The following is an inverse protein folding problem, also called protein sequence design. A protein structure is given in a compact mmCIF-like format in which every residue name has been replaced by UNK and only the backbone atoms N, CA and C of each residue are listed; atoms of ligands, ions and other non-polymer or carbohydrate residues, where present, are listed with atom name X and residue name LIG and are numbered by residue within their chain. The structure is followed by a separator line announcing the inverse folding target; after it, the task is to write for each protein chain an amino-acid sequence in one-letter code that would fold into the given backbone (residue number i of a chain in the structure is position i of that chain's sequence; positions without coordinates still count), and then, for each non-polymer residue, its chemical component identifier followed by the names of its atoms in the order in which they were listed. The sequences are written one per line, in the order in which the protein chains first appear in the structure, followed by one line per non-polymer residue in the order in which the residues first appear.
data_IF_661983261534
#
_entry.id   IF_661983261534
#
_cell.length_a   1.000
_cell.length_b   1.000
_cell.length_c   1.000
_cell.angle_alpha   90.00
_cell.angle_beta   90.00
_cell.angle_gamma   90.00
#
_symmetry.space_group_name_H-M   'P 1'
#
loop_
_entity.id
_entity.type
_entity.pdbx_description
1 polymer ?
#
# COMPACT_ATOMS: atom_id res chain seq x y z
N UNK A 1 -19.31 -2.42 16.62
CA UNK A 1 -17.97 -2.94 16.47
C UNK A 1 -17.48 -2.12 17.62
N UNK A 2 -16.53 -2.76 18.70
CA UNK A 2 -16.38 -1.77 20.03
C UNK A 2 -15.14 -1.76 19.86
N UNK A 3 -14.36 -1.73 18.84
CA UNK A 3 -13.11 -1.15 18.63
C UNK A 3 -12.84 -0.12 17.73
N UNK A 4 -12.49 0.94 17.86
CA UNK A 4 -12.49 2.64 17.28
C UNK A 4 -11.08 2.50 16.80
N UNK A 5 -11.55 1.84 15.17
CA UNK A 5 -10.12 1.54 14.47
C UNK A 5 -9.71 2.64 13.49
N UNK A 6 -8.88 3.14 13.40
CA UNK A 6 -8.36 4.46 12.85
C UNK A 6 -8.25 3.90 11.63
N UNK A 7 -8.23 4.60 10.44
CA UNK A 7 -8.30 4.25 8.73
C UNK A 7 -8.68 3.06 8.16
N UNK A 8 -10.11 2.85 8.37
CA UNK A 8 -10.69 1.57 7.84
C UNK A 8 -10.28 1.57 6.57
N UNK A 9 -9.72 0.32 5.83
CA UNK A 9 -9.44 0.37 4.85
C UNK A 9 -10.33 -0.13 3.42
N UNK A 10 -11.26 1.03 2.89
CA UNK A 10 -12.50 0.89 2.65
C UNK A 10 -11.99 1.33 0.90
N UNK A 11 -12.84 0.40 0.30
CA UNK A 11 -13.30 1.29 -1.56
C UNK A 11 -14.37 0.32 -1.42
N UNK A 12 -14.98 1.69 -2.58
CA UNK A 12 -15.86 1.63 -2.89
C UNK A 12 -15.73 0.54 -4.61
N UNK A 13 -16.56 0.04 -4.56
CA UNK A 13 -16.74 -1.91 -5.75
C UNK A 13 -17.14 -0.70 -7.37
N UNK A 14 -16.34 -1.19 -8.15
CA UNK A 14 -16.62 -0.67 -9.36
C UNK A 14 -17.45 -1.66 -9.85
N UNK A 15 -17.84 -1.45 -11.24
CA UNK A 15 -18.57 -2.58 -12.25
C UNK A 15 -19.69 -1.94 -12.68
N UNK A 16 -20.19 -2.93 -13.66
CA UNK A 16 -22.02 -3.13 -13.91
C UNK A 16 -22.25 -3.39 -13.47
N UNK A 17 -23.83 -2.96 -13.69
CA UNK A 17 -24.83 -3.31 -12.23
C UNK A 17 -24.85 -4.92 -12.29
N UNK A 18 -24.64 -5.02 -11.15
CA UNK A 18 -24.60 -6.56 -10.38
C UNK A 18 -24.85 -6.48 -8.52
N UNK A 19 -24.53 -7.72 -8.20
CA UNK A 19 -24.51 -7.82 -6.74
C UNK A 19 -23.72 -7.10 -6.02
N UNK A 20 -22.15 -6.58 -6.37
CA UNK A 20 -21.52 -5.64 -5.47
C UNK A 20 -21.07 -4.14 -6.17
N UNK A 21 -21.72 -3.81 -7.49
CA UNK A 21 -21.04 -2.59 -7.62
C UNK A 21 -22.23 -1.67 -6.80
N UNK A 22 -21.16 -0.17 -6.54
CA UNK A 22 -21.31 1.03 -6.31
C UNK A 22 -21.55 0.63 -4.41
N UNK A 23 -21.28 -0.94 -3.99
CA UNK A 23 -21.65 -1.09 -2.52
C UNK A 23 -20.00 -0.63 -2.13
N UNK A 24 -19.50 -0.38 -0.75
CA UNK A 24 -18.58 0.08 0.05
C UNK A 24 -18.00 -2.06 0.71
N UNK A 25 -16.68 -1.70 0.22
CA UNK A 25 -16.09 -3.08 1.16
C UNK A 25 -15.26 -2.36 1.71
N UNK A 26 -15.14 -3.20 3.05
CA UNK A 26 -14.09 -2.96 4.24
C UNK A 26 -13.32 -4.15 3.83
N UNK A 27 -12.02 -4.08 4.29
CA UNK A 27 -11.54 -5.58 3.82
C UNK A 27 -11.01 -5.79 5.07
N UNK A 28 -11.37 -5.36 6.46
CA UNK A 28 -10.79 -5.75 7.88
C UNK A 28 -9.40 -5.25 7.78
N UNK A 29 -8.90 -5.62 9.46
CA UNK A 29 -7.97 -5.34 10.10
C UNK A 29 -8.01 -7.11 10.29
N UNK A 30 -8.61 -7.43 11.39
CA UNK A 30 -8.89 -8.51 11.45
C UNK A 30 -9.61 -9.72 10.05
N UNK A 31 -9.58 -10.78 11.08
CA UNK A 31 -10.13 -12.30 9.51
C UNK A 31 -11.63 -11.34 9.08
N UNK A 32 -12.43 -10.74 9.91
CA UNK A 32 -13.81 -10.53 9.41
C UNK A 32 -13.46 -9.32 8.62
N UNK A 33 -13.93 -9.27 7.06
CA UNK A 33 -14.41 -8.40 6.64
C UNK A 33 -15.73 -8.09 6.21
N UNK A 34 -15.87 -6.83 5.97
CA UNK A 34 -17.39 -6.31 5.92
C UNK A 34 -17.90 -5.58 4.46
N UNK A 35 -19.55 -5.85 4.07
CA UNK A 35 -19.89 -5.14 3.25
C UNK A 35 -21.00 -4.16 3.47
N UNK A 36 -21.24 -2.96 2.91
CA UNK A 36 -22.00 -1.88 3.23
C UNK A 36 -22.44 -1.43 1.72
N UNK A 37 -24.15 -1.38 2.02
CA UNK A 37 -24.59 -0.93 0.77
C UNK A 37 -25.47 0.38 0.79
N UNK A 38 -25.18 1.22 0.35
CA UNK A 38 -25.62 2.74 0.72
C UNK A 38 -27.05 3.02 0.44
N UNK A 39 -27.31 1.86 -0.59
CA UNK A 39 -28.75 2.50 -1.84
C UNK A 39 -29.85 1.54 -0.41
N UNK A 40 -29.71 0.76 0.40
CA UNK A 40 -30.36 0.48 1.71
C UNK A 40 -30.89 1.01 2.68
N UNK A 41 -30.43 2.42 2.76
CA UNK A 41 -31.13 3.87 3.27
C UNK A 41 -30.95 3.63 4.70
N UNK A 42 -30.58 2.35 5.50
CA UNK A 42 -29.76 2.28 6.85
C UNK A 42 -28.35 1.54 6.68
N UNK A 43 -27.30 2.02 7.52
CA UNK A 43 -26.01 2.46 7.34
C UNK A 43 -25.69 0.65 8.25
N UNK A 44 -25.88 -0.30 7.78
CA UNK A 44 -25.60 -1.94 7.83
C UNK A 44 -24.91 -2.03 7.46
N UNK A 45 -23.56 -2.48 7.93
CA UNK A 45 -22.33 -3.20 7.62
C UNK A 45 -22.98 -4.83 7.90
N UNK A 46 -22.63 -5.45 6.85
CA UNK A 46 -22.98 -6.80 6.56
C UNK A 46 -21.93 -7.96 6.94
N UNK A 47 -21.71 -8.66 7.51
CA UNK A 47 -20.80 -9.52 7.55
C UNK A 47 -20.11 -10.58 6.25
N UNK A 48 -18.86 -10.36 5.71
CA UNK A 48 -18.15 -10.71 4.39
C UNK A 48 -17.48 -11.55 4.61
N UNK A 49 -17.06 -12.62 3.57
CA UNK A 49 -15.97 -13.72 3.64
C UNK A 49 -15.08 -13.49 4.18
N UNK A 50 -14.12 -13.85 5.76
CA UNK A 50 -13.36 -13.64 6.27
C UNK A 50 -11.99 -14.40 5.57
N UNK A 51 -10.92 -13.33 6.00
CA UNK A 51 -9.55 -13.78 5.18
C UNK A 51 -8.91 -15.36 5.92
N UNK A 52 -8.39 -16.00 5.19
CA UNK A 52 -7.66 -17.22 5.35
C UNK A 52 -6.36 -17.26 5.67
N UNK A 53 -5.61 -16.71 5.51
CA UNK A 53 -3.97 -16.54 5.88
C UNK A 53 -3.51 -15.86 6.73
N UNK A 54 -4.17 -14.78 7.63
CA UNK A 54 -4.00 -14.02 8.76
C UNK A 54 -5.00 -14.21 10.00
N UNK A 55 -4.41 -13.55 11.30
CA UNK A 55 -5.30 -13.68 12.06
C UNK A 55 -5.64 -12.35 12.69
N UNK A 56 -4.75 -11.24 12.21
CA UNK A 56 -5.03 -9.70 12.08
C UNK A 56 -3.96 -9.12 11.23
N UNK A 57 -3.87 -8.03 10.20
CA UNK A 57 -3.04 -7.97 9.46
C UNK A 57 -3.27 -6.28 9.60
N UNK A 58 -2.53 -5.74 10.70
CA UNK A 58 -2.43 -4.12 11.22
C UNK A 58 -1.12 -3.38 10.29
N UNK A 59 -1.40 -2.27 9.73
CA UNK A 59 -0.54 -1.51 8.78
C UNK A 59 0.05 -2.23 7.72
N UNK A 60 -0.87 -3.11 6.87
CA UNK A 60 -0.83 -3.92 5.44
C UNK A 60 -1.72 -2.87 4.94
N UNK A 61 -1.30 -3.22 3.26
CA UNK A 61 -1.90 -2.27 2.14
C UNK A 61 -3.50 -2.99 1.74
N UNK A 62 -3.97 -2.26 1.56
CA UNK A 62 -5.46 -2.70 0.61
C UNK A 62 -5.40 -2.27 -1.08
N UNK A 63 -5.78 -2.70 -1.47
CA UNK A 63 -5.63 -1.96 -2.94
C UNK A 63 -6.82 -2.52 -4.05
N UNK A 64 -7.91 -1.80 -4.57
CA UNK A 64 -8.31 -1.99 -5.18
C UNK A 64 -7.95 -2.40 -6.75
N UNK A 65 -7.40 -3.65 -7.18
CA UNK A 65 -7.01 -3.71 -7.91
C UNK A 65 -7.78 -3.04 -10.05
N UNK A 66 -6.92 -3.29 -10.66
CA UNK A 66 -7.18 -2.16 -12.14
C UNK A 66 -8.61 -3.25 -12.37
N UNK A 67 -9.66 -2.77 -12.19
CA UNK A 67 -10.73 -3.27 -12.82
C UNK A 67 -10.91 -3.74 -14.44
N UNK A 68 -11.04 -4.94 -15.26
CA UNK A 68 -11.47 -5.26 -16.07
C UNK A 68 -13.02 -5.70 -16.60
N UNK A 69 -13.07 -5.26 -17.84
CA UNK A 69 -14.64 -5.25 -18.04
C UNK A 69 -15.04 -6.20 -17.66
N UNK A 70 -14.56 -7.32 -17.70
CA UNK A 70 -15.09 -9.13 -17.71
C UNK A 70 -14.57 -9.44 -16.56
N UNK A 71 -13.35 -9.18 -15.33
CA UNK A 71 -13.17 -9.71 -14.18
C UNK A 71 -13.50 -9.39 -12.98
N UNK A 72 -14.37 -8.09 -12.88
CA UNK A 72 -14.99 -8.08 -11.99
C UNK A 72 -14.21 -7.11 -10.84
N UNK A 73 -14.77 -6.34 -9.95
CA UNK A 73 -13.94 -5.63 -8.72
C UNK A 73 -12.96 -6.86 -8.69
N UNK A 74 -11.51 -6.34 -7.67
CA UNK A 74 -10.59 -7.27 -7.31
C UNK A 74 -10.15 -6.20 -6.00
N UNK A 75 -9.88 -6.64 -5.08
CA UNK A 75 -9.41 -6.13 -3.74
C UNK A 75 -7.86 -7.47 -3.01
N UNK A 76 -6.86 -6.51 -3.30
CA UNK A 76 -5.12 -7.20 -2.27
C UNK A 76 -5.18 -6.89 -1.44
N UNK A 77 -5.23 -7.38 -0.25
CA UNK A 77 -4.50 -7.13 1.00
C UNK A 77 -3.13 -7.67 1.05
N UNK A 78 -2.34 -7.15 1.37
CA UNK A 78 -0.39 -7.11 1.53
C UNK A 78 0.18 -6.64 2.53
N UNK A 79 1.27 -7.38 2.74
CA UNK A 79 2.10 -6.90 4.43
C UNK A 79 1.18 -6.95 5.66
N UNK A 80 1.93 -5.91 6.35
CA UNK A 80 1.34 -5.81 7.77
C UNK A 80 1.99 -6.51 8.62
N UNK A 81 1.06 -6.88 9.83
CA UNK A 81 1.30 -7.17 10.90
C UNK A 81 0.72 -8.19 11.41
N UNK A 82 1.11 -9.39 11.99
CA UNK A 82 0.18 -10.33 12.79
C UNK A 82 0.29 -10.35 14.41
N UNK A 83 -0.72 -9.63 14.36
CA UNK A 83 -0.48 -9.58 16.18
C UNK A 83 -0.96 -10.62 16.72
N UNK A 84 -0.78 -11.26 17.51
CA UNK A 84 -1.39 -12.36 18.44
C UNK A 84 -2.32 -10.99 19.60
N UNK A 85 -3.64 -11.44 19.50
CA UNK A 85 -4.27 -10.09 20.05
C UNK A 85 -4.18 -9.64 21.33
N UNK A 86 -3.96 -8.54 21.68
CA UNK A 86 -3.51 -7.83 22.85
C UNK A 86 -2.06 -7.04 23.24
N UNK A 87 -1.16 -7.46 22.35
CA UNK A 87 0.00 -7.17 22.55
C UNK A 87 0.51 -5.86 21.76
N UNK A 88 -0.23 -4.75 20.87
CA UNK A 88 -0.12 -3.67 19.98
C UNK A 88 0.29 -3.14 21.11
N UNK A 89 1.62 -2.88 22.12
CA UNK A 89 2.35 -2.03 22.81
C UNK A 89 3.18 -1.49 21.41
N UNK A 90 3.29 -0.77 20.48
CA UNK A 90 3.75 0.34 19.78
C UNK A 90 4.47 1.83 21.41
N UNK A 91 4.89 0.70 21.90
CA UNK A 91 5.66 0.98 23.32
C UNK A 91 5.09 2.93 23.45
N UNK A 92 4.31 3.14 24.10
CA UNK A 92 4.73 4.87 24.43
C UNK A 92 5.80 5.18 25.50
N UNK A 93 6.82 4.12 24.64
CA UNK A 93 8.15 4.15 25.57
C UNK A 93 9.04 3.58 25.11
N UNK A 94 9.89 4.28 24.49
CA UNK A 94 11.12 4.10 24.00
C UNK A 94 12.20 3.36 25.47
N UNK A 95 11.49 3.46 26.27
CA UNK A 95 12.03 3.43 27.87
C UNK A 95 11.90 2.17 28.51
N UNK A 96 12.16 1.12 28.85
CA UNK A 96 12.29 0.39 30.04
C UNK A 96 11.14 -1.15 29.68
N UNK A 97 11.77 -2.24 29.11
CA UNK A 97 11.87 -3.25 29.85
C UNK A 97 12.68 -3.97 28.99
N UNK A 98 14.15 -4.03 29.19
CA UNK A 98 15.01 -5.09 29.15
C UNK A 98 14.63 -6.11 30.18
N UNK A 99 13.81 -7.65 29.92
CA UNK A 99 14.00 -8.38 30.74
C UNK A 99 12.74 -8.97 29.81
N UNK A 100 11.47 -9.37 29.14
CA UNK A 100 10.53 -10.02 29.18
C UNK A 100 9.62 -9.85 27.88
N UNK A 101 10.34 -9.18 26.95
CA UNK A 101 9.43 -9.53 25.44
C UNK A 101 10.59 -9.76 24.04
N UNK A 102 10.38 -10.93 24.66
CA UNK A 102 10.65 -11.81 22.73
C UNK A 102 9.22 -11.68 22.61
N UNK A 103 7.97 -10.86 22.50
CA UNK A 103 7.19 -11.03 21.52
C UNK A 103 7.26 -10.54 20.05
N UNK A 104 7.43 -11.61 19.38
CA UNK A 104 7.43 -11.72 18.27
C UNK A 104 6.45 -11.12 17.17
N UNK A 105 6.87 -9.43 16.60
CA UNK A 105 6.32 -9.07 15.43
C UNK A 105 6.16 -9.86 14.64
N UNK A 106 5.03 -11.01 14.21
CA UNK A 106 5.09 -11.58 12.59
C UNK A 106 4.24 -10.08 11.58
N UNK A 107 5.63 -9.80 11.27
CA UNK A 107 5.49 -8.91 9.80
C UNK A 107 5.44 -10.15 8.72
N UNK A 108 4.52 -9.59 8.01
CA UNK A 108 3.91 -10.48 6.60
C UNK A 108 4.86 -10.24 5.65
N UNK A 109 4.85 -11.24 4.65
CA UNK A 109 5.19 -10.75 3.30
C UNK A 109 3.76 -11.44 2.53
N UNK A 110 2.56 -12.09 3.11
CA UNK A 110 1.65 -12.77 2.78
C UNK A 110 0.74 -11.72 1.90
N UNK A 111 0.15 -12.12 1.19
CA UNK A 111 -0.80 -11.44 0.15
C UNK A 111 -1.80 -12.66 0.21
N UNK A 112 -3.14 -11.60 0.03
CA UNK A 112 -4.72 -12.38 -0.03
C UNK A 112 -5.16 -11.75 -1.01
N UNK A 113 -6.63 -11.85 -1.86
CA UNK A 113 -7.29 -11.61 -2.75
C UNK A 113 -8.62 -11.94 -2.77
N UNK A 114 -9.60 -10.77 -2.73
CA UNK A 114 -10.79 -11.41 -3.34
C UNK A 114 -11.45 -10.74 -4.35
N UNK A 115 -12.20 -11.23 -4.82
CA UNK A 115 -13.02 -11.33 -6.36
C UNK A 115 -14.03 -11.00 -6.37
N UNK A 116 -14.94 -9.93 -6.68
CA UNK A 116 -16.22 -9.70 -6.96
C UNK A 116 -17.07 -9.91 -7.92
N UNK A 117 -16.23 -10.12 -9.35
CA UNK A 117 -16.61 -11.00 -10.50
C UNK A 117 -17.02 -12.31 -10.18
N UNK A 118 -16.75 -13.13 -8.78
CA UNK A 118 -17.55 -14.44 -8.75
C UNK A 118 -19.02 -14.21 -8.29
N UNK A 119 -19.73 -14.93 -8.24
CA UNK A 119 -21.26 -15.43 -7.70
C UNK A 119 -21.23 -15.12 -5.84
N UNK A 120 -20.29 -15.73 -5.38
CA UNK A 120 -20.06 -15.74 -3.89
C UNK A 120 -18.04 -15.85 -3.90
N UNK A 121 -17.89 -14.69 -3.61
CA UNK A 121 -16.53 -14.12 -3.44
C UNK A 121 -16.10 -14.39 -2.33
N UNK A 122 -14.68 -15.49 -2.28
CA UNK A 122 -13.91 -15.44 -1.30
C UNK A 122 -12.75 -15.09 -1.27
N UNK A 123 -12.00 -15.37 0.07
CA UNK A 123 -10.45 -14.46 0.01
C UNK A 123 -9.79 -15.66 -0.29
N UNK A 124 -8.15 -15.40 -1.47
CA UNK A 124 -7.80 -16.59 -1.62
C UNK A 124 -6.07 -15.95 -1.27
N UNK A 125 -5.25 -17.05 -1.41
CA UNK A 125 -3.97 -16.52 -1.15
C UNK A 125 -3.70 -15.92 -2.86
N UNK A 126 -2.52 -14.91 -2.49
CA UNK A 126 -2.58 -13.80 -3.65
C UNK A 126 -0.96 -13.59 -3.79
N UNK A 127 0.11 -15.05 -3.91
CA UNK A 127 1.66 -14.82 -3.16
C UNK A 127 1.96 -14.53 -1.93
N UNK A 128 3.08 -14.19 -2.25
CA UNK A 128 4.17 -13.49 -1.51
C UNK A 128 4.88 -12.57 -2.05
N UNK A 129 5.23 -10.93 -1.17
CA UNK A 129 6.34 -10.97 -1.37
C UNK A 129 7.47 -11.46 -1.11
N UNK A 130 8.57 -11.06 -1.49
CA UNK A 130 10.16 -11.32 -1.12
C UNK A 130 10.26 -11.19 0.40
N UNK A 131 10.09 -9.57 0.66
CA UNK A 131 10.39 -9.33 1.85
C UNK A 131 8.60 -8.94 2.55
N UNK A 132 9.14 -9.12 3.77
CA UNK A 132 7.89 -8.63 4.67
C UNK A 132 7.69 -7.20 4.67
N UNK A 133 6.62 -6.93 4.81
CA UNK A 133 6.80 -4.86 4.79
C UNK A 133 5.66 -4.90 5.61
N UNK A 134 5.95 -4.08 7.20
CA UNK A 134 4.81 -3.20 7.74
C UNK A 134 5.39 -1.79 7.28
N UNK A 135 4.33 -0.63 7.44
CA UNK A 135 4.20 0.72 6.92
C UNK A 135 4.83 0.98 5.23
N UNK A 136 4.47 -0.03 4.37
CA UNK A 136 4.67 0.25 2.71
C UNK A 136 3.75 0.81 2.40
N UNK A 137 4.31 1.56 1.25
CA UNK A 137 3.12 2.00 0.44
C UNK A 137 3.33 1.36 -0.53
N UNK A 138 1.86 1.63 -1.77
CA UNK A 138 1.79 0.92 -2.60
C UNK A 138 1.09 1.55 -3.55
N UNK A 139 1.34 1.57 -4.70
CA UNK A 139 0.60 2.62 -5.99
C UNK A 139 0.43 1.24 -7.21
N UNK A 140 -0.67 1.72 -7.67
CA UNK A 140 -0.89 1.58 -8.97
C UNK A 140 -0.25 2.37 -10.16
N UNK A 141 0.31 1.84 -11.87
CA UNK A 141 0.94 2.11 -11.86
C UNK A 141 0.19 2.37 -13.47
N UNK A 142 0.60 2.63 -14.47
CA UNK A 142 -0.08 3.15 -15.83
C UNK A 142 0.03 1.49 -16.87
N UNK A 143 1.35 0.48 -16.21
CA UNK A 143 0.95 -0.48 -17.15
C UNK A 143 0.24 -1.18 -16.20
N UNK A 144 -0.66 -1.17 -15.36
CA UNK A 144 -1.02 -1.85 -14.56
C UNK A 144 -0.74 -2.85 -13.28
N UNK A 145 0.47 -2.53 -13.14
CA UNK A 145 1.01 -3.20 -12.24
C UNK A 145 1.26 -2.29 -10.85
N UNK A 146 1.37 -3.02 -9.76
CA UNK A 146 1.39 -2.34 -8.55
C UNK A 146 2.54 -2.07 -8.44
N UNK A 147 3.59 -1.21 -7.40
CA UNK A 147 4.81 -0.43 -7.02
C UNK A 147 4.43 -0.64 -5.19
N UNK A 148 5.28 -1.52 -4.53
CA UNK A 148 5.07 -1.77 -3.48
C UNK A 148 6.94 -0.94 -2.82
N UNK A 149 6.71 -0.43 -2.22
CA UNK A 149 7.76 0.84 -1.51
C UNK A 149 7.78 0.95 -0.01
N UNK A 150 9.38 0.96 0.19
CA UNK A 150 9.21 1.47 1.84
C UNK A 150 8.76 0.40 2.72
N UNK A 151 8.64 0.37 3.74
CA UNK A 151 7.77 0.08 5.01
C UNK A 151 9.35 -0.72 5.80
N UNK A 152 9.44 -1.64 6.98
CA UNK A 152 10.40 -1.92 7.49
C UNK A 152 10.40 -3.64 7.83
N UNK A 153 11.03 -5.00 7.63
CA UNK A 153 10.47 -6.21 7.87
C UNK A 153 10.92 -6.78 9.07
N UNK A 154 11.35 -5.82 10.34
CA UNK A 154 11.60 -6.13 11.76
C UNK A 154 10.51 -4.76 12.53
N UNK A 155 10.15 -5.36 13.32
CA UNK A 155 9.54 -4.27 14.47
C UNK A 155 11.13 -3.67 15.27
N UNK A 156 10.41 -2.56 15.86
CA UNK A 156 11.85 -1.51 16.17
C UNK A 156 11.71 -2.63 17.85
N UNK A 157 13.39 -3.48 17.90
CA UNK A 157 13.70 -3.62 19.17
C UNK A 157 14.08 -2.88 20.08
N UNK A 158 14.04 -2.86 21.24
CA UNK A 158 15.30 -1.99 22.15
C UNK A 158 16.20 -2.91 22.50
N UNK A 159 17.14 -2.20 22.17
CA UNK A 159 19.08 -1.94 21.69
C UNK A 159 19.48 -3.41 22.35
N UNK A 160 20.14 -4.19 21.80
CA UNK A 160 21.36 -5.02 22.85
C UNK A 160 22.20 -4.43 23.51
N UNK A 161 22.52 -4.76 24.47
CA UNK A 161 22.92 -3.86 25.78
C UNK A 161 24.63 -3.57 25.03
N UNK A 162 24.95 -2.53 25.28
CA UNK A 162 26.49 -1.83 25.12
C UNK A 162 26.53 -1.08 23.22
N UNK A 163 25.38 -0.63 22.68
CA UNK A 163 25.69 -0.28 21.73
C UNK A 163 25.20 1.70 22.81
N UNK A 164 26.21 3.02 22.17
CA UNK A 164 25.98 3.98 22.85
C UNK A 164 24.99 4.74 22.42
N UNK A 165 24.56 4.51 20.91
CA UNK A 165 23.75 5.98 19.89
C UNK A 165 22.42 5.94 20.35
N UNK A 166 21.56 4.84 21.02
CA UNK A 166 20.35 5.23 21.68
C UNK A 166 18.86 4.75 20.92
N UNK A 167 19.19 5.06 19.47
CA UNK A 167 17.89 4.82 18.37
C UNK A 167 17.69 3.04 18.60
N UNK A 168 15.81 2.98 18.56
CA UNK A 168 15.63 1.45 18.07
C UNK A 168 16.14 1.09 16.43
N UNK A 169 16.33 0.10 16.03
CA UNK A 169 16.70 -0.18 14.96
C UNK A 169 15.55 -1.26 14.29
N UNK A 170 14.67 0.01 13.85
CA UNK A 170 13.93 -0.80 12.90
C UNK A 170 14.72 -0.96 11.10
N UNK A 171 14.29 -1.95 10.69
CA UNK A 171 15.13 -2.24 9.47
C UNK A 171 14.40 -2.20 8.30
N UNK A 172 14.46 -0.47 7.84
CA UNK A 172 13.83 -0.46 6.48
C UNK A 172 14.06 -1.48 5.27
N UNK A 173 12.91 -1.26 4.42
CA UNK A 173 13.20 -1.77 3.58
C UNK A 173 12.83 -0.83 2.12
N UNK A 174 14.41 -0.95 1.41
CA UNK A 174 15.54 -0.49 0.95
C UNK A 174 14.84 -0.91 -0.64
N UNK A 175 14.54 -1.56 -0.99
CA UNK A 175 13.78 -2.71 -2.02
C UNK A 175 12.79 -2.05 -3.08
N UNK A 176 11.98 -1.76 -3.84
CA UNK A 176 10.98 -2.03 -4.41
C UNK A 176 10.23 -3.27 -5.02
N UNK A 177 8.97 -3.70 -4.66
CA UNK A 177 8.33 -5.19 -5.37
C UNK A 177 7.16 -4.62 -6.19
N UNK A 178 7.20 -5.38 -7.48
CA UNK A 178 6.07 -5.20 -8.35
C UNK A 178 5.09 -6.43 -8.52
N UNK A 179 3.73 -6.32 -8.20
CA UNK A 179 2.59 -7.20 -8.27
C UNK A 179 2.06 -6.59 -9.59
N UNK A 180 2.05 -8.10 -9.89
CA UNK A 180 1.03 -7.78 -11.52
C UNK A 180 -0.23 -8.30 -11.27
N UNK A 181 -0.99 -7.56 -11.60
CA UNK A 181 -2.43 -8.10 -11.56
C UNK A 181 -2.71 -8.64 -12.65
N UNK A 182 -2.54 -8.71 -13.70
CA UNK A 182 -2.57 -9.69 -15.45
C UNK A 182 -2.41 -11.27 -14.06
N UNK A 183 -1.28 -11.15 -14.09
CA UNK A 183 -1.03 -12.50 -13.47
C UNK A 183 -1.39 -13.17 -12.01
N UNK A 184 -1.49 -12.48 -11.21
CA UNK A 184 -1.74 -12.02 -9.93
C UNK A 184 -0.35 -12.81 -9.08
N UNK A 185 0.64 -12.10 -9.51
CA UNK A 185 1.82 -12.78 -8.78
C UNK A 185 3.09 -11.89 -8.55
N UNK A 186 3.91 -11.87 -7.55
CA UNK A 186 4.67 -10.66 -7.00
C UNK A 186 5.89 -11.17 -8.39
N UNK A 187 6.50 -10.03 -9.17
CA UNK A 187 8.29 -10.08 -9.48
C UNK A 187 8.81 -9.57 -8.80
N UNK A 188 9.39 -10.63 -8.08
CA UNK A 188 9.93 -10.76 -6.72
C UNK A 188 11.76 -10.95 -7.63
N UNK A 189 12.52 -9.89 -7.79
CA UNK A 189 14.03 -9.51 -7.76
C UNK A 189 14.53 -8.10 -8.20
N UNK A 190 15.34 -7.63 -7.56
CA UNK A 190 16.52 -6.71 -8.02
C UNK A 190 16.25 -5.49 -8.72
N UNK A 191 14.63 -4.94 -8.37
CA UNK A 191 14.43 -3.76 -8.70
C UNK A 191 14.70 -2.84 -7.22
N UNK A 192 16.15 -1.96 -7.74
CA UNK A 192 15.96 -0.96 -6.98
C UNK A 192 14.93 -0.06 -6.83
N UNK A 193 14.20 0.32 -5.33
CA UNK A 193 13.56 1.35 -5.29
C UNK A 193 14.68 2.49 -5.42
N UNK A 194 13.89 3.96 -5.62
CA UNK A 194 15.03 4.95 -5.30
C UNK A 194 15.57 5.17 -4.15
N UNK A 195 15.44 4.29 -3.56
CA UNK A 195 15.60 3.35 -1.54
C UNK A 195 16.58 2.63 -2.16
N UNK A 196 17.34 1.73 -3.17
CA UNK A 196 18.10 1.09 -2.96
C UNK A 196 19.74 1.70 -3.44
N UNK A 197 20.63 2.78 -2.85
CA UNK A 197 21.48 3.29 -3.50
C UNK A 197 21.88 4.35 -1.99
N UNK A 198 23.20 4.16 -1.50
CA UNK A 198 23.57 4.41 -0.41
C UNK A 198 23.57 5.90 0.38
N UNK A 199 23.14 7.19 -0.50
CA UNK A 199 22.45 8.13 -0.27
C UNK A 199 20.83 7.80 0.73
N UNK A 200 20.32 7.30 0.93
CA UNK A 200 19.06 6.84 1.04
C UNK A 200 18.28 7.50 2.76
N UNK A 201 17.03 7.65 2.65
CA UNK A 201 16.28 8.14 3.85
C UNK A 201 15.20 6.90 3.67
N UNK A 202 14.93 6.35 4.72
CA UNK A 202 13.95 5.48 5.18
C UNK A 202 12.34 5.93 4.80
N UNK A 203 11.91 5.00 3.82
CA UNK A 203 10.28 5.36 4.34
C UNK A 203 9.63 4.15 4.72
N UNK A 204 8.92 4.64 6.14
CA UNK A 204 9.00 3.80 6.79
C UNK A 204 7.16 3.92 7.31
N UNK A 205 6.76 3.98 8.51
CA UNK A 205 5.64 4.97 9.60
C UNK A 205 5.44 6.84 8.77
N UNK A 206 4.75 6.86 8.79
CA UNK A 206 4.19 8.15 8.00
C UNK A 206 5.19 8.83 6.58
N UNK A 207 5.29 7.68 5.56
CA UNK A 207 5.57 7.85 4.43
C UNK A 207 4.80 8.08 3.33
N UNK A 208 4.79 8.15 2.38
CA UNK A 208 3.66 8.31 1.16
C UNK A 208 4.28 8.13 -0.01
N UNK A 209 3.26 7.54 -0.80
CA UNK A 209 4.40 7.49 -2.34
C UNK A 209 2.72 7.62 -3.33
N UNK A 210 2.98 8.35 -3.97
CA UNK A 210 2.39 9.30 -4.84
C UNK A 210 2.79 8.95 -6.59
N UNK A 211 1.54 8.57 -7.63
CA UNK A 211 1.72 8.66 -8.79
C UNK A 211 1.85 10.22 -9.63
N UNK A 212 2.95 10.38 -10.05
CA UNK A 212 2.56 11.93 -10.91
C UNK A 212 2.48 11.65 -12.48
N UNK A 213 1.75 12.41 -13.15
CA UNK A 213 1.13 12.67 -14.28
C UNK A 213 2.18 12.51 -15.60
N UNK A 214 3.16 12.20 -15.04
CA UNK A 214 4.70 11.83 -16.02
C UNK A 214 4.74 10.36 -16.08
N UNK A 215 3.80 9.76 -14.66
CA UNK A 215 4.16 8.41 -15.01
C UNK A 215 5.20 7.79 -13.85
N UNK A 216 6.15 8.75 -13.34
CA UNK A 216 7.14 8.77 -11.92
C UNK A 216 5.96 8.59 -11.27
N UNK A 217 6.93 7.77 -10.08
CA UNK A 217 6.40 7.85 -8.36
C UNK A 217 7.42 9.06 -7.33
N UNK A 218 6.16 9.69 -7.04
CA UNK A 218 7.26 10.27 -5.62
C UNK A 218 7.16 9.18 -4.12
N UNK A 219 8.26 9.37 -3.73
CA UNK A 219 8.12 9.11 -2.84
C UNK A 219 8.62 9.74 -1.54
N UNK A 220 8.11 10.26 -0.23
CA UNK A 220 8.03 11.02 0.66
C UNK A 220 7.88 10.86 1.77
N UNK A 221 8.33 11.45 2.86
CA UNK A 221 8.24 11.34 4.40
C UNK A 221 8.89 10.26 5.22
N UNK A 222 8.32 9.81 6.11
CA UNK A 222 8.69 8.90 7.06
C UNK A 222 9.22 9.29 8.08
N UNK A 223 8.79 8.83 9.25
CA UNK A 223 9.40 9.02 11.08
C UNK A 223 10.67 8.60 10.52
N UNK A 224 11.95 8.45 10.41
CA UNK A 224 12.91 8.51 11.16
C UNK A 224 13.69 9.12 11.95
N UNK A 225 14.26 7.89 13.20
CA UNK A 225 15.02 7.95 14.37
C UNK A 225 16.53 8.42 13.80
N UNK A 226 16.78 7.91 12.66
CA UNK A 226 18.17 7.89 12.18
C UNK A 226 18.69 9.47 11.00
N UNK A 227 17.93 10.52 11.52
CA UNK A 227 18.37 11.67 11.29
C UNK A 227 19.31 12.10 11.71
N UNK A 228 20.75 11.92 11.33
CA UNK A 228 21.76 12.25 11.36
C UNK A 228 21.69 13.87 11.88
N UNK A 229 21.10 14.71 13.34
CA UNK A 229 21.19 15.70 13.29
C UNK A 229 21.74 17.13 12.95
N UNK A 230 22.04 17.83 12.28
CA UNK A 230 22.91 18.38 12.10
C UNK A 230 23.05 19.19 13.45
N UNK A 231 24.71 19.43 13.74
CA UNK A 231 24.80 19.64 14.92
C UNK A 231 24.50 21.25 15.60
N UNK A 232 23.80 21.84 15.03
CA UNK A 232 23.19 22.92 15.02
C UNK A 232 21.51 22.57 15.29
N UNK A 233 20.52 21.97 15.12
CA UNK A 233 19.50 21.71 15.33
C UNK A 233 19.23 21.68 16.79
N UNK A 234 18.75 22.64 17.93
CA UNK A 234 18.24 22.96 18.88
C UNK A 234 17.07 22.15 19.16
N UNK A 235 16.23 21.65 17.44
CA UNK A 235 14.71 21.14 18.13
C UNK A 235 14.59 19.99 19.02
N UNK A 236 13.51 19.57 20.03
CA UNK A 236 13.07 18.88 20.81
C UNK A 236 12.44 17.67 19.79
N UNK A 237 12.18 17.99 18.73
CA UNK A 237 11.67 16.67 17.59
C UNK A 237 12.24 16.63 16.28
N UNK A 238 13.53 15.92 16.35
CA UNK A 238 14.06 15.66 15.30
C UNK A 238 13.60 15.33 13.74
N UNK A 239 12.05 14.68 13.88
CA UNK A 239 11.69 14.38 13.18
C UNK A 239 11.23 15.58 11.59
N UNK A 240 12.31 16.25 11.39
CA UNK A 240 12.99 17.47 10.44
C UNK A 240 13.45 17.85 9.42
N UNK A 241 13.37 16.25 8.51
CA UNK A 241 14.56 16.30 7.24
C UNK A 241 13.29 15.76 6.17
N UNK A 242 12.64 16.94 5.78
CA UNK A 242 12.21 17.01 4.62
C UNK A 242 12.53 16.50 3.42
N UNK A 243 11.98 15.07 2.94
CA UNK A 243 12.90 14.62 1.79
C UNK A 243 11.97 13.86 0.48
N UNK A 244 12.18 13.93 -0.57
CA UNK A 244 11.51 13.45 -1.76
C UNK A 244 12.36 12.72 -2.79
N UNK A 245 11.97 11.85 -3.37
CA UNK A 245 12.65 11.03 -4.30
C UNK A 245 11.44 10.72 -5.31
N UNK A 246 12.54 10.40 -6.76
CA UNK A 246 11.34 9.98 -7.77
C UNK A 246 11.83 9.01 -8.20
N UNK A 247 11.04 7.89 -8.12
CA UNK A 247 11.13 6.77 -9.18
C UNK A 247 10.58 6.68 -10.20
N UNK A 248 11.66 6.13 -11.45
CA UNK A 248 11.03 5.72 -12.84
C UNK A 248 10.99 4.69 -12.92
N UNK A 249 9.87 4.07 -12.64
CA UNK A 249 9.61 2.43 -13.17
C UNK A 249 9.80 2.17 -14.52
N UNK A 250 10.59 0.54 -15.07
CA UNK A 250 10.96 -0.01 -15.77
C UNK A 250 10.90 0.59 -17.37
N UNK A 251 9.46 0.84 -17.45
CA UNK A 251 8.91 1.53 -18.79
C UNK A 251 9.04 2.77 -18.90
N UNK A 252 9.98 3.44 -18.66
CA UNK A 252 10.72 4.70 -18.64
C UNK A 252 12.05 4.57 -19.76
N UNK A 253 12.35 3.08 -19.49
CA UNK A 253 13.85 2.95 -20.04
C UNK A 253 13.17 2.06 -21.56
N UNK A 254 12.37 1.95 -21.87
CA UNK A 254 11.95 0.91 -22.99
C UNK A 254 11.33 2.40 -24.51
N UNK A 255 12.53 3.30 -24.34
CA UNK A 255 12.07 4.42 -25.36
C UNK A 255 11.43 4.93 -25.39
N UNK A 256 11.48 6.07 -26.58
CA UNK A 256 10.23 6.87 -27.10
C UNK A 256 8.76 6.34 -26.48
N UNK A 257 8.14 7.64 -25.66
CA UNK A 257 6.96 7.26 -25.09
C UNK A 257 5.62 8.20 -25.96
N UNK A 258 4.48 6.93 -26.07
CA UNK A 258 3.34 7.53 -26.53
C UNK A 258 2.82 8.89 -26.46
N UNK A 259 2.26 9.78 -26.95
CA UNK A 259 2.23 11.14 -26.98
C UNK A 259 0.36 11.25 -26.76
N UNK A 260 -0.44 12.07 -26.22
CA UNK A 260 -1.45 12.15 -26.43
C UNK A 260 -1.82 14.11 -26.94
N UNK A 261 -2.06 14.00 -28.09
CA UNK A 261 -2.14 15.38 -28.60
C UNK A 261 -3.89 15.85 -28.57
N UNK A 262 -4.82 15.30 -27.89
CA UNK A 262 -6.03 16.15 -27.64
C UNK A 262 -6.94 14.63 -27.30
N UNK A 263 -7.29 15.08 -25.67
CA UNK A 263 -7.96 14.31 -25.40
C UNK A 263 -9.42 15.25 -25.10
N UNK A 264 -10.85 14.85 -24.81
CA UNK A 264 -11.71 15.68 -24.02
C UNK A 264 -11.77 16.25 -22.61
N UNK A 265 -11.89 17.25 -22.08
CA UNK A 265 -11.56 17.92 -20.32
C UNK A 265 -12.76 17.00 -19.97
N UNK A 266 -13.68 16.78 -20.62
CA UNK A 266 -14.59 15.81 -19.78
C UNK A 266 -15.18 14.77 -20.44
N UNK A 267 -15.72 13.41 -19.80
CA UNK A 267 -16.23 12.12 -20.29
C UNK A 267 -17.70 11.80 -18.99
N UNK A 268 -18.34 11.57 -19.17
CA UNK A 268 -19.96 10.73 -18.55
C UNK A 268 -19.56 9.40 -18.85
N UNK A 269 -19.78 8.30 -17.55
CA UNK A 269 -19.83 6.99 -17.17
C UNK A 269 -20.79 6.56 -18.77
N UNK A 270 -20.13 5.33 -19.50
CA UNK A 270 -20.67 4.75 -20.77
C UNK A 270 -20.39 5.69 -21.88
N UNK A 271 -19.91 6.89 -21.78
CA UNK A 271 -19.14 7.66 -22.83
C UNK A 271 -18.74 7.28 -23.69
N UNK A 272 -18.82 6.53 -25.23
CA UNK A 272 -17.41 6.62 -26.18
C UNK A 272 -17.12 7.86 -26.36
N UNK A 273 -15.49 7.88 -26.11
CA UNK A 273 -14.68 8.99 -26.98
C UNK A 273 -13.39 9.11 -27.47
N UNK A 274 -12.73 10.11 -28.08
CA UNK A 274 -11.84 9.20 -28.61
C UNK A 274 -11.05 10.38 -28.28
N UNK A 275 -9.40 9.29 -28.05
CA UNK A 275 -8.04 10.20 -27.69
C UNK A 275 -7.50 10.29 -28.66
N UNK A 276 -6.86 11.08 -29.66
CA UNK A 276 -5.96 11.12 -30.44
C UNK A 276 -4.15 11.23 -30.29
N UNK A 277 -3.48 10.42 -30.84
CA UNK A 277 -2.27 10.10 -30.76
C UNK A 277 -1.85 9.91 -32.01
N UNK A 278 -0.53 9.96 -32.05
CA UNK A 278 0.36 9.88 -33.50
C UNK A 278 0.52 8.18 -33.71
N UNK A 279 0.72 7.48 -32.17
CA UNK A 279 1.21 6.39 -31.74
C UNK A 279 -0.19 5.73 -31.71
N UNK A 280 -1.49 5.78 -32.15
CA UNK A 280 -2.70 4.90 -32.24
C UNK A 280 -2.47 3.53 -32.69
N UNK A 281 -1.63 3.22 -33.84
CA UNK A 281 -1.42 1.70 -33.93
C UNK A 281 -0.55 1.11 -32.88
N UNK A 282 0.19 1.49 -32.19
CA UNK A 282 1.25 1.14 -31.00
C UNK A 282 0.16 0.74 -29.90
N UNK A 283 -0.64 2.00 -29.54
CA UNK A 283 -1.62 1.50 -28.34
C UNK A 283 -2.52 0.43 -28.06
N UNK A 284 -1.72 -0.32 -26.96
CA UNK A 284 -2.04 -1.95 -26.40
C UNK A 284 -2.97 -1.78 -25.51
N UNK A 285 -3.12 -0.75 -24.66
CA UNK A 285 -3.96 -0.41 -23.53
C UNK A 285 -4.28 0.82 -23.24
N UNK A 286 -5.23 1.38 -22.49
CA UNK A 286 -5.66 2.88 -22.00
C UNK A 286 -6.12 2.16 -20.22
N UNK A 287 -5.75 3.39 -19.87
CA UNK A 287 -5.85 3.04 -18.25
C UNK A 287 -6.13 4.37 -17.74
N UNK A 288 -7.25 4.63 -17.03
CA UNK A 288 -7.83 5.85 -16.76
C UNK A 288 -6.85 5.87 -14.80
N UNK A 289 -6.54 6.54 -13.93
CA UNK A 289 -6.02 6.47 -13.16
C UNK A 289 -5.92 7.31 -12.59
N UNK A 290 -7.09 7.09 -11.18
CA UNK A 290 -7.52 8.38 -10.24
C UNK A 290 -6.09 8.93 -9.65
N UNK A 291 -6.23 10.05 -9.81
CA UNK A 291 -4.43 10.44 -8.86
C UNK A 291 -4.99 10.33 -7.42
N UNK A 292 -3.74 9.41 -7.21
CA UNK A 292 -4.11 8.64 -5.67
C UNK A 292 -4.07 9.39 -4.84
N UNK A 293 -4.63 9.40 -3.95
CA UNK A 293 -4.63 10.28 -2.45
C UNK A 293 -3.59 9.51 -1.40
N UNK A 294 -2.80 9.47 -1.45
CA UNK A 294 -1.76 8.54 0.15
C UNK A 294 -1.74 9.38 1.11
N UNK A 295 -2.78 9.13 2.08
CA UNK A 295 -2.26 9.45 3.35
C UNK A 295 -2.39 8.42 4.24
N UNK A 296 -1.53 8.25 5.41
CA UNK A 296 -1.25 7.79 6.77
C UNK A 296 -2.50 6.64 6.39
N UNK A 297 -1.34 4.93 6.46
CA UNK A 297 -2.10 4.23 7.50
C UNK A 297 -2.65 4.29 8.73
N UNK A 298 -2.19 5.40 9.26
CA UNK A 298 -2.79 6.14 11.11
C UNK A 298 -2.42 7.86 11.33
N UNK A 299 -3.39 8.19 11.88
CA UNK A 299 -3.22 9.61 12.96
C UNK A 299 -4.29 8.86 14.09
N UNK A 300 -4.78 9.11 15.04
CA UNK A 300 -3.58 9.14 16.35
C UNK A 300 -4.09 8.51 17.21
#
# INVERSE_FOLDING_TARGET
MNNTQFYPRVHMLPGPAGNYSGKIFYSGMDTQSWLYDPLLGTPIWQPFPASVTHARRDYGNSLLLPATATAGARVLIAGGQNTSANNYSKSLACSDRIGDLLQLCNILASSEMINFGQTTPQWVSAGSMTTARVDANSVLMPDGKILVVGGENTCCSAQPAGVLDGEPTCLPVYTAELFDSATNSWLATGIPAPSATSAQRPRQYHSTAVLLPDASVLLAGGDTDACQIPANCTSQYPNTCPSGQIYKPGYFFRGARPTITSAPSSITYGQTYTINTPNGAQVTKVLAVDPARSGHPCVR
#
